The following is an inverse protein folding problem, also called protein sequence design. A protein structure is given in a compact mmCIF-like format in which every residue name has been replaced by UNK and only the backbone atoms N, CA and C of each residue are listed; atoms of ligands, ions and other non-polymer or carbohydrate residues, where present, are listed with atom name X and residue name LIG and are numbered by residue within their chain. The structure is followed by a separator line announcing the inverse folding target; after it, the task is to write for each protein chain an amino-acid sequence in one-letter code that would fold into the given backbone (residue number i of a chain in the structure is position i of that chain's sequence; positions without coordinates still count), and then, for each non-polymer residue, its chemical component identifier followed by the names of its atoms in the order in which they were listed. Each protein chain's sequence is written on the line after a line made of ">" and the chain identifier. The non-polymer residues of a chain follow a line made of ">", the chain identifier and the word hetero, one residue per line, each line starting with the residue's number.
data_IF_839643529770
#
_entry.id   IF_839643529770
#
_cell.length_a   1.000
_cell.length_b   1.000
_cell.length_c   1.000
_cell.angle_alpha   90.00
_cell.angle_beta   90.00
_cell.angle_gamma   90.00
#
_symmetry.space_group_name_H-M   'P 1'
#
loop_
_entity.id
_entity.type
_entity.pdbx_description
1 polymer ?
#
# COMPACT_ATOMS: atom_id res chain seq x y z
N UNK A 1 55.06 -6.08 51.44
CA UNK A 1 55.17 -5.16 50.70
C UNK A 1 54.60 -5.44 49.23
N UNK A 2 53.23 -4.28 49.02
CA UNK A 2 53.01 -4.51 47.99
C UNK A 2 53.28 -4.07 46.67
N UNK A 3 52.64 -4.51 45.07
CA UNK A 3 53.33 -5.04 44.07
C UNK A 3 51.86 -4.31 43.28
N UNK A 4 51.61 -3.23 43.19
CA UNK A 4 50.16 -2.47 42.75
C UNK A 4 50.44 -3.31 41.01
N UNK A 5 49.42 -3.86 40.45
CA UNK A 5 49.45 -4.31 38.93
C UNK A 5 48.39 -3.16 38.37
N UNK A 6 48.61 -2.35 37.66
CA UNK A 6 47.65 -1.18 37.20
C UNK A 6 47.04 -1.98 35.72
N UNK A 7 45.55 -2.40 36.08
CA UNK A 7 45.39 -3.18 34.75
C UNK A 7 44.61 -1.72 33.61
N UNK A 8 45.73 -1.81 32.39
CA UNK A 8 44.89 -1.21 31.70
C UNK A 8 43.67 -1.51 30.66
N UNK A 9 42.64 -0.92 31.07
CA UNK A 9 41.53 -0.73 30.48
C UNK A 9 41.83 -0.55 28.79
N UNK A 10 41.10 -1.38 28.24
CA UNK A 10 41.03 -1.24 26.31
C UNK A 10 40.57 0.24 26.37
N UNK A 11 40.58 0.75 25.12
CA UNK A 11 39.95 1.63 24.51
C UNK A 11 38.45 1.76 23.97
N UNK A 12 37.46 2.40 24.41
CA UNK A 12 35.83 2.36 23.86
C UNK A 12 36.17 2.18 21.93
N UNK A 13 35.86 0.64 21.48
CA UNK A 13 35.55 0.71 20.24
C UNK A 13 34.30 1.66 19.80
N UNK A 14 34.45 2.34 18.74
CA UNK A 14 33.15 3.31 17.90
C UNK A 14 32.34 2.23 17.80
N UNK A 15 30.85 2.53 18.49
CA UNK A 15 29.90 1.91 18.19
C UNK A 15 29.76 2.05 16.44
N UNK A 16 29.57 0.75 15.96
CA UNK A 16 28.87 0.64 15.12
C UNK A 16 27.58 1.04 14.55
N UNK A 17 27.93 2.38 13.44
CA UNK A 17 26.65 3.04 12.80
C UNK A 17 25.82 1.98 12.01
N UNK A 18 24.34 1.91 12.76
CA UNK A 18 23.52 1.24 12.70
C UNK A 18 23.20 1.65 10.95
N UNK A 19 23.15 1.26 10.33
CA UNK A 19 22.79 1.60 8.96
C UNK A 19 20.82 2.04 8.80
N UNK A 20 20.72 3.16 9.21
CA UNK A 20 18.91 3.66 8.99
C UNK A 20 18.56 2.72 7.99
N UNK A 21 17.76 2.27 8.22
CA UNK A 21 17.18 1.59 7.04
C UNK A 21 16.00 2.79 6.39
N UNK A 22 16.66 3.03 5.06
CA UNK A 22 15.66 4.19 4.39
C UNK A 22 14.93 3.41 3.88
N UNK A 23 13.45 3.98 4.17
CA UNK A 23 11.91 3.74 4.11
C UNK A 23 11.74 4.29 3.29
N UNK A 24 10.86 4.19 2.20
CA UNK A 24 10.67 4.86 0.69
C UNK A 24 9.33 5.83 1.28
N UNK A 25 9.49 6.34 2.71
CA UNK A 25 8.73 7.67 3.09
C UNK A 25 10.26 8.79 2.73
N UNK A 26 11.27 8.43 3.16
CA UNK A 26 12.31 9.30 2.41
C UNK A 26 12.98 10.02 1.24
N UNK A 27 12.07 9.46 0.43
CA UNK A 27 11.54 9.48 -1.04
C UNK A 27 10.20 10.99 -0.53
N UNK A 28 10.64 12.30 -1.67
CA UNK A 28 10.15 13.81 -1.64
C UNK A 28 8.96 13.33 -2.18
N UNK A 29 7.56 13.70 -2.03
CA UNK A 29 6.63 13.77 -2.71
C UNK A 29 6.31 14.03 -4.08
N UNK A 30 7.14 14.81 -4.55
CA UNK A 30 7.54 14.99 -6.00
C UNK A 30 8.56 13.79 -6.63
N UNK A 31 9.02 13.45 -6.14
CA UNK A 31 10.07 12.18 -6.65
C UNK A 31 8.83 11.19 -6.63
N UNK A 32 8.16 10.69 -5.60
CA UNK A 32 7.29 9.70 -6.05
C UNK A 32 5.51 10.10 -6.45
N UNK A 33 5.78 11.85 -6.95
CA UNK A 33 4.55 12.12 -8.29
C UNK A 33 5.11 11.53 -9.66
N UNK A 34 6.59 11.95 -10.04
CA UNK A 34 7.51 11.39 -10.86
C UNK A 34 7.15 9.70 -11.15
N UNK A 35 7.60 9.05 -10.28
CA UNK A 35 7.06 7.53 -10.03
C UNK A 35 6.40 7.21 -10.32
N UNK A 36 5.00 7.53 -10.18
CA UNK A 36 3.66 7.69 -10.06
C UNK A 36 2.78 7.80 -11.49
N UNK A 37 3.71 8.46 -12.20
CA UNK A 37 3.13 8.82 -13.80
C UNK A 37 3.21 8.05 -15.09
N UNK A 38 4.25 7.03 -14.57
CA UNK A 38 4.73 5.96 -14.99
C UNK A 38 4.07 4.49 -14.76
N UNK A 39 2.92 4.89 -13.89
CA UNK A 39 2.51 3.41 -13.95
C UNK A 39 0.94 3.66 -14.59
N UNK A 40 0.31 2.55 -14.83
CA UNK A 40 -0.90 2.11 -15.27
C UNK A 40 -1.79 2.39 -14.19
N UNK A 41 -3.42 2.19 -14.63
CA UNK A 41 -4.39 2.80 -14.05
C UNK A 41 -4.36 1.40 -12.66
N UNK A 42 -4.09 0.34 -13.21
CA UNK A 42 -4.62 -0.98 -12.08
C UNK A 42 -3.52 -0.86 -11.06
N UNK A 43 -2.14 -0.37 -11.73
CA UNK A 43 -1.10 -0.44 -10.57
C UNK A 43 -1.00 1.17 -9.85
N UNK A 44 -1.43 2.13 -10.13
CA UNK A 44 -1.79 3.25 -9.31
C UNK A 44 -2.83 2.88 -8.25
N UNK A 45 -3.60 1.98 -8.59
CA UNK A 45 -5.18 1.55 -7.63
C UNK A 45 -4.03 0.66 -6.58
N UNK A 46 -3.39 0.01 -6.83
CA UNK A 46 -2.52 -1.06 -5.96
C UNK A 46 -1.77 -0.02 -4.93
N UNK A 47 -0.99 0.92 -5.55
CA UNK A 47 0.13 1.73 -4.99
C UNK A 47 -0.70 2.50 -3.66
N UNK A 48 -2.35 2.81 -4.19
CA UNK A 48 -2.99 3.81 -3.21
C UNK A 48 -3.55 3.36 -2.35
N UNK A 49 -3.60 1.91 -2.55
CA UNK A 49 -3.51 1.08 -0.94
C UNK A 49 -2.34 0.83 -0.39
N UNK A 50 -0.99 0.80 -0.45
CA UNK A 50 -0.40 0.51 0.04
C UNK A 50 0.01 1.23 1.15
N UNK A 51 -0.01 2.66 0.95
CA UNK A 51 0.08 2.93 3.07
C UNK A 51 -0.79 4.52 2.35
N UNK A 52 -0.51 5.42 3.48
CA UNK A 52 -1.43 6.42 3.74
C UNK A 52 -0.86 7.55 2.65
N UNK A 53 0.67 7.68 2.85
CA UNK A 53 1.56 9.10 2.37
C UNK A 53 1.16 8.91 0.59
N UNK A 54 1.23 7.55 0.19
CA UNK A 54 1.33 7.09 -1.19
C UNK A 54 0.10 7.64 -1.59
N UNK A 55 -1.23 7.25 -1.44
CA UNK A 55 -2.45 7.59 -1.20
C UNK A 55 -2.73 9.21 -1.43
N UNK A 56 -2.23 10.16 -0.66
CA UNK A 56 -2.58 11.37 -0.27
C UNK A 56 -1.54 11.92 -1.94
N UNK A 57 -0.08 11.63 -2.23
CA UNK A 57 0.31 11.78 -3.47
C UNK A 57 -0.55 11.78 -4.84
N UNK A 58 -0.57 10.21 -4.64
CA UNK A 58 -1.69 10.19 -6.01
C UNK A 58 -2.90 10.61 -5.91
N UNK A 59 -3.38 11.05 -4.67
CA UNK A 59 -5.07 11.75 -4.96
C UNK A 59 -4.61 13.06 -5.16
N UNK A 60 -3.52 13.65 -4.58
CA UNK A 60 -3.41 15.10 -4.80
C UNK A 60 -3.26 15.83 -6.09
N UNK A 61 -2.56 14.94 -7.10
CA UNK A 61 -2.62 14.77 -8.25
C UNK A 61 -3.59 14.50 -9.52
N UNK A 62 -4.58 13.67 -8.63
CA UNK A 62 -5.57 13.48 -9.20
C UNK A 62 -4.93 12.21 -10.90
N UNK A 63 -3.95 11.37 -10.25
CA UNK A 63 -3.37 10.38 -11.64
C UNK A 63 -4.57 9.26 -11.71
N UNK A 64 -5.04 9.12 -11.08
CA UNK A 64 -6.51 8.28 -10.75
C UNK A 64 -7.77 8.57 -11.93
N UNK A 65 -7.83 9.09 -11.59
CA UNK A 65 -8.40 10.29 -12.95
C UNK A 65 -8.17 10.62 -14.26
N UNK A 66 -7.13 10.63 -14.12
CA UNK A 66 -6.24 11.14 -15.88
C UNK A 66 -5.92 9.90 -16.11
N UNK A 67 -5.23 9.13 -15.80
CA UNK A 67 -5.29 7.47 -16.04
C UNK A 67 -6.39 6.87 -16.70
N UNK A 68 -7.72 6.96 -15.69
CA UNK A 68 -8.54 6.14 -15.86
C UNK A 68 -9.27 6.59 -17.26
N UNK A 69 -9.46 8.57 -17.21
CA UNK A 69 -9.70 8.96 -18.78
C UNK A 69 -8.42 8.76 -20.00
N UNK A 70 -7.66 8.74 -19.56
CA UNK A 70 -6.89 8.00 -20.65
C UNK A 70 -6.84 6.55 -21.44
N UNK A 71 -7.83 6.13 -19.99
CA UNK A 71 -7.95 4.24 -20.89
C UNK A 71 -9.40 4.94 -21.20
N UNK A 72 -10.10 5.55 -20.97
CA UNK A 72 -11.34 5.62 -21.80
C UNK A 72 -11.68 6.21 -22.99
N UNK A 73 -10.53 7.44 -23.04
CA UNK A 73 -10.37 7.97 -24.42
C UNK A 73 -9.24 7.12 -25.57
N UNK A 74 -9.32 6.01 -24.73
CA UNK A 74 -8.55 5.09 -25.37
C UNK A 74 -9.34 4.42 -26.27
N UNK A 75 -10.89 4.23 -25.58
CA UNK A 75 -12.01 3.33 -25.85
C UNK A 75 -13.08 3.77 -26.40
N UNK A 76 -13.02 5.42 -26.62
CA UNK A 76 -13.52 6.58 -27.45
C UNK A 76 -15.22 7.35 -26.72
N UNK A 77 -15.13 8.39 -26.34
CA UNK A 77 -15.94 9.52 -26.55
C UNK A 77 -16.57 9.93 -25.29
N UNK A 78 -16.65 11.02 -24.76
CA UNK A 78 -16.99 12.39 -24.00
C UNK A 78 -16.77 12.54 -21.98
N UNK A 79 -16.93 13.54 -22.10
CA UNK A 79 -17.00 14.71 -20.49
C UNK A 79 -17.92 14.89 -20.23
N UNK A 80 -19.07 14.85 -19.57
CA UNK A 80 -18.19 16.75 -18.82
C UNK A 80 -18.80 15.84 -16.97
N UNK A 81 -17.70 16.88 -16.31
CA UNK A 81 -18.38 17.49 -15.24
C UNK A 81 -18.77 17.11 -13.66
N UNK A 82 -18.34 16.42 -12.87
CA UNK A 82 -18.73 15.78 -11.69
C UNK A 82 -17.57 15.88 -10.70
N UNK A 83 -16.85 17.03 -10.38
CA UNK A 83 -15.47 16.11 -9.76
C UNK A 83 -15.75 15.89 -8.56
N UNK A 84 -16.41 15.81 -7.08
CA UNK A 84 -16.47 15.50 -6.38
C UNK A 84 -17.57 14.63 -5.96
N UNK A 85 -18.77 14.49 -6.61
CA UNK A 85 -19.41 13.18 -6.59
C UNK A 85 -18.23 12.09 -7.63
N UNK A 86 -18.10 12.24 -8.63
CA UNK A 86 -16.93 11.55 -9.42
C UNK A 86 -16.13 11.12 -8.33
N UNK A 87 -15.19 11.26 -7.74
CA UNK A 87 -14.60 10.87 -6.58
C UNK A 87 -14.53 9.75 -5.65
N UNK A 88 -15.78 9.55 -4.70
CA UNK A 88 -16.94 8.78 -4.68
C UNK A 88 -17.22 7.48 -5.60
N UNK A 89 -17.61 7.44 -6.61
CA UNK A 89 -18.23 6.43 -7.36
C UNK A 89 -16.63 6.15 -8.68
N UNK A 90 -15.44 7.00 -8.75
CA UNK A 90 -14.68 6.50 -9.13
C UNK A 90 -13.92 5.39 -8.30
N UNK A 91 -13.82 5.70 -6.78
CA UNK A 91 -13.50 4.83 -6.38
C UNK A 91 -13.60 3.02 -5.80
N UNK A 92 -15.11 3.45 -6.19
CA UNK A 92 -15.78 2.11 -5.97
C UNK A 92 -15.33 1.21 -7.24
N UNK A 93 -15.52 2.24 -8.75
CA UNK A 93 -15.46 1.63 -9.66
C UNK A 93 -14.04 1.02 -9.78
N UNK A 94 -13.11 1.90 -9.30
CA UNK A 94 -11.42 1.34 -9.47
C UNK A 94 -11.59 0.23 -8.62
N UNK A 95 -11.97 -0.14 -7.46
CA UNK A 95 -12.02 -1.14 -6.81
C UNK A 95 -13.08 -2.19 -7.33
N UNK A 96 -13.81 -1.95 -8.12
CA UNK A 96 -14.29 -3.46 -8.94
C UNK A 96 -13.34 -3.66 -9.82
N UNK A 97 -12.65 -2.37 -10.53
CA UNK A 97 -11.67 -2.88 -11.77
C UNK A 97 -10.68 -4.14 -10.94
N UNK A 98 -10.14 -3.65 -10.06
CA UNK A 98 -9.09 -4.53 -9.20
C UNK A 98 -9.13 -5.21 -8.66
N UNK A 99 -10.82 -5.62 -8.35
CA UNK A 99 -11.51 -7.43 -8.13
C UNK A 99 -11.25 -8.01 -8.78
N UNK A 100 -12.03 -7.59 -10.57
CA UNK A 100 -12.06 -8.46 -11.72
C UNK A 100 -10.99 -8.54 -12.41
N UNK A 101 -9.42 -7.84 -11.94
CA UNK A 101 -8.11 -8.41 -12.68
C UNK A 101 -7.54 -9.21 -11.45
N UNK A 102 -7.89 -9.35 -10.29
CA UNK A 102 -7.44 -10.49 -9.86
C UNK A 102 -7.80 -11.70 -9.40
N UNK A 103 -9.73 -11.50 -10.04
CA UNK A 103 -9.95 -12.68 -10.35
C UNK A 103 -9.54 -13.46 -11.52
N UNK A 104 -9.35 -12.43 -12.63
CA UNK A 104 -9.23 -13.51 -14.07
C UNK A 104 -7.37 -13.77 -13.62
N UNK A 105 -7.26 -13.18 -12.75
CA UNK A 105 -5.65 -13.55 -12.50
C UNK A 105 -5.68 -15.18 -12.06
N UNK A 106 -6.63 -15.32 -10.90
CA UNK A 106 -6.60 -16.48 -10.33
C UNK A 106 -7.43 -17.75 -11.27
N UNK A 107 -8.19 -17.00 -12.30
CA UNK A 107 -8.61 -18.06 -13.18
C UNK A 107 -7.53 -18.42 -14.24
N UNK A 108 -6.26 -18.20 -14.62
CA UNK A 108 -5.45 -18.32 -15.48
C UNK A 108 -4.19 -18.34 -14.64
N UNK A 109 -3.54 -18.37 -13.76
CA UNK A 109 -2.50 -18.39 -13.06
C UNK A 109 -2.37 -20.09 -12.42
N UNK A 110 -2.05 -20.13 -11.73
CA UNK A 110 -1.69 -21.47 -10.82
C UNK A 110 -1.76 -20.16 -9.16
N UNK A 111 -2.31 -20.40 -8.29
CA UNK A 111 -2.55 -20.03 -7.18
C UNK A 111 -1.65 -20.57 -5.73
N UNK A 112 -0.96 -19.51 -5.21
CA UNK A 112 -0.50 -20.13 -4.17
C UNK A 112 -1.46 -19.90 -2.59
N UNK A 113 -2.09 -21.24 -1.80
CA UNK A 113 -2.77 -21.30 -1.04
C UNK A 113 -1.54 -20.72 -0.30
N UNK A 114 -1.85 -20.14 0.86
CA UNK A 114 -1.38 -19.64 2.32
C UNK A 114 -2.49 -20.00 3.46
N UNK A 115 -2.34 -21.00 4.34
CA UNK A 115 -3.73 -21.49 5.51
C UNK A 115 -2.72 -20.74 7.12
N UNK A 116 -3.56 -19.81 7.22
CA UNK A 116 -2.88 -19.27 8.31
C UNK A 116 -3.76 -19.71 9.92
N UNK A 117 -3.70 -19.79 10.68
CA UNK A 117 -4.55 -20.50 11.88
C UNK A 117 -5.52 -18.90 12.32
N UNK A 118 -6.62 -19.06 12.25
CA UNK A 118 -7.50 -18.08 12.17
C UNK A 118 -8.14 -18.04 13.84
N UNK A 119 -9.19 -17.78 14.10
CA UNK A 119 -9.91 -17.60 15.58
C UNK A 119 -10.54 -18.74 15.96
N UNK A 120 -10.59 -19.20 17.15
CA UNK A 120 -11.47 -20.10 17.90
C UNK A 120 -12.48 -20.32 17.59
N UNK A 121 -13.18 -19.56 17.63
CA UNK A 121 -14.93 -19.03 16.28
C UNK A 121 -14.86 -19.22 15.52
N UNK A 122 -15.70 -19.67 14.97
CA UNK A 122 -15.87 -19.63 13.56
C UNK A 122 -16.48 -17.59 12.84
N UNK A 123 -15.67 -17.39 12.11
CA UNK A 123 -15.51 -16.08 11.54
C UNK A 123 -15.95 -15.92 10.40
N UNK A 124 -16.73 -14.99 9.96
CA UNK A 124 -17.35 -15.25 8.45
C UNK A 124 -17.17 -13.80 8.12
N UNK A 125 -16.75 -12.74 8.90
CA UNK A 125 -16.62 -11.54 8.20
C UNK A 125 -14.73 -11.38 8.27
N UNK A 126 -14.00 -10.76 7.01
CA UNK A 126 -13.21 -10.56 6.98
C UNK A 126 -12.63 -9.67 5.89
N UNK A 127 -11.55 -8.62 6.03
CA UNK A 127 -11.91 -7.52 5.28
C UNK A 127 -10.20 -7.19 5.10
N UNK A 128 -9.60 -7.02 3.94
CA UNK A 128 -8.60 -6.39 3.88
C UNK A 128 -8.41 -4.95 3.61
N UNK A 129 -7.50 -4.44 4.27
CA UNK A 129 -7.14 -2.98 4.54
C UNK A 129 -6.01 -2.56 4.50
N UNK A 130 -5.27 -1.42 3.79
CA UNK A 130 -3.98 -1.00 4.12
C UNK A 130 -2.65 -2.31 3.55
N UNK A 131 -3.09 -3.22 2.94
CA UNK A 131 -2.47 -4.88 3.04
C UNK A 131 -2.77 -5.61 3.89
N UNK A 132 -2.98 -5.22 5.16
CA UNK A 132 -3.69 -6.31 6.29
C UNK A 132 -4.76 -6.93 5.91
N UNK A 133 -4.59 -8.12 6.39
CA UNK A 133 -6.16 -9.10 6.54
C UNK A 133 -6.84 -8.68 8.04
N UNK A 134 -7.31 -8.46 8.07
CA UNK A 134 -8.46 -8.10 9.26
C UNK A 134 -9.34 -8.99 9.39
N UNK A 135 -9.66 -10.19 10.28
CA UNK A 135 -10.84 -10.51 10.41
C UNK A 135 -11.28 -10.32 12.15
N UNK A 136 -12.33 -10.38 12.57
CA UNK A 136 -13.47 -9.75 13.28
C UNK A 136 -14.49 -10.74 13.52
N UNK A 137 -14.58 -11.20 14.66
CA UNK A 137 -15.60 -11.31 15.82
C UNK A 137 -16.95 -10.61 15.74
N UNK A 138 -17.75 -10.92 15.27
CA UNK A 138 -19.05 -10.00 15.48
C UNK A 138 -19.25 -9.54 16.82
N UNK A 139 -19.21 -8.58 17.75
CA UNK A 139 -18.84 -8.04 18.83
C UNK A 139 -20.70 -7.45 18.44
N UNK A 140 -21.19 -8.41 19.38
CA UNK A 140 -22.80 -8.18 19.71
C UNK A 140 -22.59 -6.43 20.28
N UNK A 141 -23.86 -5.64 18.94
CA UNK A 141 -24.32 -4.43 19.61
C UNK A 141 -25.36 -4.57 21.06
N UNK A 142 -24.75 -3.97 21.96
CA UNK A 142 -25.97 -3.99 23.26
C UNK A 142 -26.59 -2.67 23.09
#
# INVERSE_FOLDING_TARGET
>A
MELSSSGLRPPPQPAAKKKQKTTIHALSHDILCMIFTFLDLVQLIRCSAACKSWSTVINKLKLLEIQYHKQQDADAFSLPEASIQLGRSLNIHMEQIAIEQYRFALHKGPANVFQWKGHSVGVNKCRMKMGLFLTGVGDKVR
#
